data_IF_692638017016
#
_entry.id   IF_692638017016
#
_cell.length_a   1.000
_cell.length_b   1.000
_cell.length_c   1.000
_cell.angle_alpha   90.00
_cell.angle_beta   90.00
_cell.angle_gamma   90.00
#
_symmetry.space_group_name_H-M   'P 1'
#
loop_
_entity.id
_entity.type
_entity.pdbx_description
1 polymer ?
#
# COMPACT_ATOMS: atom_id res chain seq x y z
N UNK A 1 10.25 22.30 -18.79
CA UNK A 1 10.13 23.24 -18.08
C UNK A 1 11.12 24.09 -17.45
N UNK A 2 11.02 25.36 -16.96
CA UNK A 2 12.17 26.24 -16.10
C UNK A 2 11.54 26.08 -14.84
N UNK A 3 12.44 26.08 -13.83
CA UNK A 3 11.73 26.36 -12.62
C UNK A 3 11.97 27.61 -11.91
N UNK A 4 11.35 28.66 -11.27
CA UNK A 4 10.84 29.69 -10.92
C UNK A 4 10.83 29.43 -9.24
N UNK A 5 12.06 30.23 -8.67
CA UNK A 5 12.68 29.66 -7.43
C UNK A 5 13.15 28.31 -7.30
N UNK A 6 13.83 27.65 -7.30
CA UNK A 6 13.77 26.24 -7.71
C UNK A 6 13.08 25.28 -6.01
N UNK A 7 12.40 24.73 -6.75
CA UNK A 7 11.59 23.80 -5.72
C UNK A 7 12.75 22.84 -5.28
N UNK A 8 12.67 22.17 -4.42
CA UNK A 8 13.80 21.55 -3.23
C UNK A 8 13.59 19.59 -4.32
N UNK A 9 14.45 19.27 -3.94
CA UNK A 9 14.19 17.82 -4.35
C UNK A 9 13.61 16.70 -3.66
N UNK A 10 12.88 16.08 -3.36
CA UNK A 10 12.26 15.24 -2.44
C UNK A 10 12.33 13.73 -2.72
N UNK A 11 12.36 12.69 -1.71
CA UNK A 11 11.85 11.27 -2.21
C UNK A 11 10.47 11.04 -2.58
N UNK A 12 10.11 10.12 -4.00
CA UNK A 12 8.89 10.47 -4.09
C UNK A 12 8.08 8.92 -3.67
N UNK A 13 6.93 9.37 -4.04
CA UNK A 13 6.12 8.14 -3.21
C UNK A 13 6.33 6.48 -3.08
N UNK A 14 7.38 5.71 -4.06
CA UNK A 14 8.18 5.24 -4.31
C UNK A 14 9.46 4.90 -3.16
N UNK A 15 9.86 5.69 -2.39
CA UNK A 15 10.70 5.57 -1.40
C UNK A 15 12.38 6.41 -2.63
N UNK A 16 11.72 6.82 -3.92
CA UNK A 16 13.21 6.85 -4.49
C UNK A 16 13.42 8.40 -4.53
N UNK A 17 14.76 8.51 -3.75
CA UNK A 17 15.56 9.62 -3.73
C UNK A 17 15.62 10.56 -4.76
N UNK A 18 15.54 11.75 -4.80
CA UNK A 18 15.27 12.84 -5.93
C UNK A 18 14.77 12.65 -7.23
N UNK A 19 13.25 12.16 -6.80
CA UNK A 19 12.50 11.30 -8.07
C UNK A 19 11.23 12.47 -7.83
N UNK A 20 10.66 13.80 -6.78
CA UNK A 20 9.69 14.49 -6.51
C UNK A 20 10.51 15.65 -6.51
N UNK A 21 9.45 16.63 -6.20
CA UNK A 21 9.76 18.04 -6.00
C UNK A 21 8.78 18.57 -5.05
N UNK A 22 9.58 18.86 -3.98
CA UNK A 22 8.88 19.94 -2.72
C UNK A 22 8.63 21.54 -3.43
N UNK A 23 7.72 21.59 -3.12
CA UNK A 23 7.21 23.34 -3.34
C UNK A 23 7.04 24.28 -2.08
N UNK A 24 7.43 25.48 -2.26
CA UNK A 24 7.15 26.27 -0.65
C UNK A 24 5.68 26.79 -0.37
N UNK A 25 5.25 26.69 -0.93
CA UNK A 25 3.51 27.31 -0.71
C UNK A 25 3.75 29.07 -0.84
N UNK A 26 5.12 29.60 -1.64
CA UNK A 26 5.16 31.35 -1.95
C UNK A 26 5.75 31.42 -2.86
N UNK A 27 6.40 31.00 -3.29
CA UNK A 27 7.32 31.23 -4.48
C UNK A 27 8.11 30.48 -5.55
N UNK A 28 7.69 29.01 -5.05
CA UNK A 28 8.14 27.65 -5.85
C UNK A 28 7.33 27.41 -7.09
N UNK A 29 7.55 27.42 -8.45
CA UNK A 29 6.96 26.20 -9.29
C UNK A 29 7.81 26.32 -10.43
N UNK A 30 7.49 25.89 -11.15
CA UNK A 30 7.67 25.56 -12.60
C UNK A 30 6.92 25.73 -14.24
N UNK A 31 7.68 26.24 -14.73
CA UNK A 31 7.09 27.17 -15.65
C UNK A 31 7.46 26.89 -17.49
N UNK A 32 6.57 27.59 -18.53
CA UNK A 32 6.86 27.00 -19.34
C UNK A 32 6.17 27.79 -20.41
N UNK A 33 6.51 29.36 -21.43
CA UNK A 33 5.97 29.91 -22.56
C UNK A 33 6.12 28.54 -23.52
N UNK A 34 4.57 28.98 -23.76
CA UNK A 34 3.84 28.19 -24.30
C UNK A 34 2.71 28.21 -25.69
N UNK A 35 2.68 29.02 -26.67
CA UNK A 35 1.60 28.98 -27.09
C UNK A 35 0.79 27.70 -27.20
N UNK A 36 -0.70 27.61 -26.87
CA UNK A 36 -1.84 26.77 -27.03
C UNK A 36 -1.31 25.12 -26.93
N UNK A 37 -0.53 24.92 -25.96
CA UNK A 37 0.05 23.31 -25.78
C UNK A 37 -1.43 22.27 -25.57
N UNK A 38 -1.18 21.74 -27.00
CA UNK A 38 -2.19 20.65 -27.43
C UNK A 38 -3.43 21.25 -27.77
N UNK A 39 -3.49 22.17 -28.19
CA UNK A 39 -4.74 22.73 -28.52
C UNK A 39 -5.78 22.14 -29.54
N UNK A 40 -4.87 20.38 -30.09
CA UNK A 40 -5.60 19.67 -31.11
C UNK A 40 -6.39 18.71 -30.07
N UNK A 41 -6.15 18.54 -28.73
CA UNK A 41 -6.39 17.42 -28.16
C UNK A 41 -8.13 18.16 -27.49
N UNK A 42 -9.35 17.16 -28.23
CA UNK A 42 -10.66 17.83 -27.43
C UNK A 42 -10.83 16.76 -26.85
N UNK A 43 -9.57 15.78 -25.68
CA UNK A 43 -10.14 15.06 -24.93
C UNK A 43 -8.79 14.58 -24.56
N UNK A 44 -8.73 14.26 -22.86
CA UNK A 44 -6.95 14.09 -22.54
C UNK A 44 -7.40 13.33 -21.03
N UNK A 45 -6.29 13.66 -20.26
CA UNK A 45 -5.82 12.84 -19.10
C UNK A 45 -4.65 13.66 -17.89
N UNK A 46 -4.91 13.80 -16.73
CA UNK A 46 -3.59 14.33 -16.37
C UNK A 46 -3.85 13.61 -15.43
N UNK A 47 -2.06 13.69 -14.08
CA UNK A 47 -2.35 12.75 -13.27
C UNK A 47 -0.91 12.90 -12.84
N UNK A 48 -1.12 13.10 -11.19
CA UNK A 48 0.09 13.64 -9.83
C UNK A 48 -0.11 12.39 -9.30
N UNK A 49 1.29 12.06 -8.70
CA UNK A 49 0.99 11.92 -6.89
C UNK A 49 1.46 13.43 -6.12
N UNK A 50 0.40 13.31 -5.40
CA UNK A 50 0.56 14.46 -4.57
C UNK A 50 0.44 13.76 -2.75
N UNK A 51 1.33 14.93 -2.06
CA UNK A 51 1.51 14.70 -0.65
C UNK A 51 1.44 16.04 -0.18
N UNK A 52 0.37 16.36 0.58
CA UNK A 52 0.19 17.67 0.77
C UNK A 52 -0.46 17.73 1.99
N UNK A 53 -0.53 19.01 3.04
CA UNK A 53 -0.68 19.17 3.99
C UNK A 53 -1.29 20.60 4.73
N UNK A 54 -1.68 21.14 3.83
CA UNK A 54 -1.82 23.24 3.59
C UNK A 54 -3.09 22.89 4.24
N UNK A 55 -3.59 23.65 4.18
CA UNK A 55 -4.73 24.69 4.94
C UNK A 55 -5.47 25.90 4.27
N UNK A 56 -4.87 25.78 2.94
CA UNK A 56 -5.75 26.74 2.35
C UNK A 56 -5.42 26.77 0.85
N UNK A 57 -5.73 27.54 -0.43
CA UNK A 57 -6.05 27.06 -1.91
C UNK A 57 -4.65 26.51 -2.17
N UNK A 58 -3.91 25.61 -2.98
CA UNK A 58 -2.77 25.24 -3.35
C UNK A 58 -3.52 25.06 -4.79
N UNK A 59 -2.52 25.21 -6.22
CA UNK A 59 -2.20 25.28 -7.36
C UNK A 59 -1.03 23.76 -7.58
N UNK A 60 -1.84 23.30 -8.69
CA UNK A 60 -1.23 21.53 -8.55
C UNK A 60 -0.36 22.16 -10.30
N UNK A 61 -1.74 22.05 -11.51
CA UNK A 61 -1.27 22.91 -12.15
C UNK A 61 -2.18 23.69 -12.94
N UNK A 62 -1.29 24.94 -14.03
CA UNK A 62 -2.23 25.96 -14.77
C UNK A 62 -1.88 25.83 -16.36
N UNK A 63 -2.66 26.48 -16.70
CA UNK A 63 -2.41 26.53 -18.53
C UNK A 63 -3.74 27.54 -18.59
N UNK A 64 -2.89 28.76 -19.33
CA UNK A 64 -3.69 30.41 -19.32
C UNK A 64 -3.37 31.21 -20.42
N UNK A 65 -4.55 32.43 -20.60
CA UNK A 65 -3.67 33.19 -21.64
C UNK A 65 -2.95 34.54 -20.03
N UNK A 66 -1.76 35.05 -20.41
CA UNK A 66 -1.43 35.72 -19.47
C UNK A 66 -1.62 37.11 -19.61
N UNK A 67 -2.39 37.15 -20.67
CA UNK A 67 -2.44 38.73 -21.03
C UNK A 67 -4.50 39.15 -20.60
N UNK A 68 -4.98 38.14 -19.85
CA UNK A 68 -6.43 37.84 -19.70
C UNK A 68 -6.49 36.92 -18.32
N UNK A 69 -7.72 36.75 -17.75
CA UNK A 69 -8.19 36.16 -16.80
C UNK A 69 -9.36 34.81 -16.91
N UNK A 70 -9.38 35.27 -18.59
CA UNK A 70 -10.74 34.32 -19.09
C UNK A 70 -10.42 33.67 -20.02
N UNK A 71 -8.94 33.36 -20.05
CA UNK A 71 -9.01 31.48 -21.07
C UNK A 71 -7.65 31.12 -20.26
N UNK A 72 -8.76 30.32 -19.66
CA UNK A 72 -7.67 28.87 -18.56
C UNK A 72 -8.12 27.40 -18.19
N UNK A 73 -7.46 26.68 -18.09
CA UNK A 73 -7.72 25.16 -17.51
C UNK A 73 -6.75 25.29 -15.99
N UNK A 74 -7.25 25.05 -14.94
CA UNK A 74 -6.52 25.24 -13.73
C UNK A 74 -7.09 23.70 -12.89
N UNK A 75 -5.74 23.02 -12.05
CA UNK A 75 -5.96 22.27 -11.12
C UNK A 75 -5.45 22.73 -9.82
N UNK A 76 -6.23 22.38 -9.05
CA UNK A 76 -6.03 23.26 -7.63
C UNK A 76 -6.65 22.08 -6.53
N UNK A 77 -6.09 22.29 -5.48
CA UNK A 77 -6.64 21.93 -4.08
C UNK A 77 -7.41 23.21 -3.52
N UNK A 78 -9.10 22.97 -3.32
CA UNK A 78 -9.31 24.21 -2.68
C UNK A 78 -10.52 23.49 -1.87
N UNK A 79 -10.97 23.83 -1.05
CA UNK A 79 -11.82 23.90 0.46
C UNK A 79 -12.26 24.54 1.79
N UNK A 80 -12.48 24.09 2.21
CA UNK A 80 -12.71 24.74 3.92
C UNK A 80 -13.07 23.95 5.10
N UNK A 81 -12.71 24.27 6.56
CA UNK A 81 -12.78 23.52 7.65
C UNK A 81 -12.36 21.99 7.04
N UNK A 82 -11.22 22.02 6.92
CA UNK A 82 -10.05 20.39 6.38
C UNK A 82 -11.15 19.61 5.29
N UNK A 83 -11.41 20.12 4.75
CA UNK A 83 -12.26 19.18 3.75
C UNK A 83 -11.77 19.38 2.25
N UNK A 84 -10.49 19.58 2.12
CA UNK A 84 -9.73 20.23 0.69
C UNK A 84 -9.27 18.74 0.03
N UNK A 85 -9.96 19.12 -1.42
CA UNK A 85 -10.37 18.46 -2.63
C UNK A 85 -9.93 18.63 -3.75
N UNK A 86 -9.66 17.62 -4.67
CA UNK A 86 -9.09 17.69 -6.09
C UNK A 86 -10.43 19.12 -6.43
N UNK A 87 -10.04 20.13 -7.18
CA UNK A 87 -10.83 20.99 -8.01
C UNK A 87 -10.11 21.07 -9.49
N UNK A 88 -11.12 21.54 -10.45
CA UNK A 88 -10.50 21.56 -12.15
C UNK A 88 -11.61 22.62 -12.25
N UNK A 89 -11.02 23.67 -12.95
CA UNK A 89 -11.66 24.57 -13.68
C UNK A 89 -11.32 25.12 -15.25
N UNK A 90 -11.86 25.37 -16.21
CA UNK A 90 -11.62 25.66 -17.10
C UNK A 90 -12.94 26.82 -17.50
N UNK A 91 -12.12 27.91 -18.70
CA UNK A 91 -12.90 28.98 -19.14
C UNK A 91 -12.46 29.19 -20.19
N UNK A 92 -12.88 29.84 -21.33
CA UNK A 92 -13.02 30.25 -22.19
C UNK A 92 -13.63 31.43 -22.83
N UNK A 93 -13.68 32.82 -22.29
CA UNK A 93 -14.16 33.85 -22.14
C UNK A 93 -15.89 33.81 -22.07
N UNK A 94 -16.18 32.62 -21.20
CA UNK A 94 -17.79 32.28 -20.82
C UNK A 94 -17.61 31.96 -19.41
N UNK A 95 -18.67 31.57 -19.13
CA UNK A 95 -18.83 31.74 -17.27
C UNK A 95 -17.77 30.37 -17.07
N UNK A 96 -17.04 30.03 -16.35
CA UNK A 96 -16.20 29.26 -16.03
C UNK A 96 -17.30 27.72 -15.70
N UNK A 97 -16.30 26.59 -15.77
CA UNK A 97 -17.13 25.53 -15.71
C UNK A 97 -15.70 25.07 -14.57
N UNK A 98 -16.39 24.49 -13.79
CA UNK A 98 -15.89 24.12 -12.37
C UNK A 98 -16.56 22.81 -10.93
N UNK A 99 -15.60 21.91 -11.41
CA UNK A 99 -15.97 20.63 -10.50
C UNK A 99 -15.10 20.70 -9.28
N UNK A 100 -15.43 19.54 -8.29
CA UNK A 100 -14.58 19.01 -7.47
C UNK A 100 -15.01 17.78 -7.13
N UNK A 101 -14.02 17.14 -6.46
CA UNK A 101 -13.89 15.66 -5.81
C UNK A 101 -14.72 15.62 -4.45
N UNK A 102 -14.30 14.55 -4.20
CA UNK A 102 -14.76 14.43 -2.88
C UNK A 102 -13.95 13.93 -1.62
N UNK A 103 -12.85 13.37 -2.03
CA UNK A 103 -11.74 13.08 -1.11
C UNK A 103 -10.88 13.64 -0.45
N UNK A 104 -10.66 14.55 0.98
CA UNK A 104 -9.91 15.38 1.50
C UNK A 104 -8.25 14.80 1.31
N UNK A 105 -7.32 15.81 1.15
CA UNK A 105 -6.07 15.60 0.54
C UNK A 105 -5.07 15.82 2.37
N UNK A 106 -5.26 16.36 2.78
CA UNK A 106 -4.55 17.08 3.85
C UNK A 106 -4.16 16.24 4.85
N UNK A 107 -3.84 15.28 4.68
CA UNK A 107 -3.33 13.80 5.36
C UNK A 107 -2.03 13.51 5.59
N UNK A 108 -0.96 14.28 5.04
CA UNK A 108 0.32 13.77 4.63
C UNK A 108 0.23 12.61 4.28
N UNK A 109 -0.66 11.99 3.33
CA UNK A 109 0.17 10.41 2.48
C UNK A 109 0.33 11.21 1.35
N UNK A 110 0.66 10.41 0.07
CA UNK A 110 0.74 10.27 -0.72
C UNK A 110 -0.53 9.68 -1.61
N UNK A 111 -1.30 10.18 -2.43
CA UNK A 111 -2.25 10.15 -3.32
C UNK A 111 -1.83 10.17 -4.72
N UNK A 112 -2.52 9.58 -5.80
CA UNK A 112 -2.54 9.79 -7.11
C UNK A 112 -4.33 10.61 -7.06
N UNK A 113 -3.80 11.47 -7.64
CA UNK A 113 -4.97 12.18 -8.26
C UNK A 113 -4.87 11.88 -9.64
N UNK A 114 -5.74 11.87 -10.03
CA UNK A 114 -6.19 11.86 -11.75
C UNK A 114 -7.49 12.15 -12.29
N UNK A 115 -7.42 13.32 -13.37
CA UNK A 115 -8.68 13.69 -14.23
C UNK A 115 -8.37 13.47 -15.56
N UNK A 116 -9.93 12.63 -15.95
CA UNK A 116 -10.00 12.43 -17.29
C UNK A 116 -10.63 13.39 -17.63
N UNK A 117 -10.51 13.56 -19.45
CA UNK A 117 -11.87 13.99 -20.03
C UNK A 117 -11.69 13.40 -21.32
N UNK A 118 -13.04 13.16 -21.54
CA UNK A 118 -14.21 12.83 -22.83
C UNK A 118 -14.43 13.31 -23.97
N UNK A 119 -13.98 14.67 -23.87
CA UNK A 119 -14.03 16.00 -24.26
C UNK A 119 -15.55 16.10 -24.65
N UNK A 120 -16.43 15.36 -23.39
CA UNK A 120 -17.80 15.69 -22.85
C UNK A 120 -18.23 15.80 -22.00
N UNK A 121 -17.61 15.25 -20.61
CA UNK A 121 -17.71 15.10 -19.27
C UNK A 121 -16.14 15.04 -18.74
N UNK A 122 -15.98 15.36 -17.72
CA UNK A 122 -14.59 15.58 -16.85
C UNK A 122 -14.96 14.37 -16.13
N UNK A 123 -13.89 13.78 -14.80
CA UNK A 123 -13.97 12.21 -14.30
C UNK A 123 -12.85 12.89 -13.55
N UNK A 124 -12.77 12.33 -12.09
CA UNK A 124 -11.73 12.93 -11.16
C UNK A 124 -11.75 10.91 -10.53
N UNK A 125 -10.23 10.54 -10.20
CA UNK A 125 -9.97 9.63 -9.52
C UNK A 125 -9.47 9.94 -8.27
N UNK A 126 -9.49 9.67 -7.07
CA UNK A 126 -8.45 9.21 -5.38
C UNK A 126 -8.01 7.75 -5.80
N UNK A 127 -6.79 7.85 -6.29
CA UNK A 127 -5.78 6.41 -5.67
C UNK A 127 -6.65 4.89 -6.27
N UNK A 128 -7.24 5.72 -7.55
CA UNK A 128 -7.51 4.86 -8.64
C UNK A 128 -9.18 4.34 -8.80
N UNK A 129 -9.29 5.05 -7.69
CA UNK A 129 -11.06 5.09 -7.72
C UNK A 129 -11.64 6.17 -7.92
N UNK A 130 -13.01 6.24 -8.55
CA UNK A 130 -13.67 7.30 -9.45
C UNK A 130 -13.98 8.14 -8.23
N UNK A 131 -13.87 9.40 -8.41
CA UNK A 131 -14.50 10.29 -7.30
C UNK A 131 -16.31 10.48 -7.63
N UNK A 132 -17.16 10.85 -6.83
CA UNK A 132 -18.13 11.44 -6.77
C UNK A 132 -17.95 12.88 -7.17
N UNK A 133 -18.31 13.51 -8.46
CA UNK A 133 -18.48 14.49 -8.58
C UNK A 133 -19.68 15.69 -7.95
N UNK A 134 -19.23 16.66 -7.96
CA UNK A 134 -19.90 18.07 -7.45
C UNK A 134 -19.69 19.00 -8.46
N UNK A 135 -20.27 19.32 -9.19
CA UNK A 135 -20.57 20.81 -9.90
C UNK A 135 -20.30 22.07 -9.22
N UNK A 136 -19.66 22.87 -9.19
CA UNK A 136 -19.88 24.03 -8.55
C UNK A 136 -19.99 25.48 -8.87
N UNK A 137 -19.67 25.36 -10.42
CA UNK A 137 -20.04 26.48 -11.64
C UNK A 137 -20.25 25.44 -12.79
N UNK A 138 -21.33 26.61 -14.05
CA UNK A 138 -20.96 26.33 -15.31
C UNK A 138 -21.77 25.10 -15.65
N UNK A 139 -21.43 23.79 -15.92
CA UNK A 139 -21.53 22.69 -17.00
C UNK A 139 -19.98 21.69 -16.72
N UNK A 140 -20.71 20.42 -16.57
CA UNK A 140 -19.30 19.24 -16.79
C UNK A 140 -19.41 19.76 -17.69
N UNK A 141 -18.84 20.02 -18.78
CA UNK A 141 -18.83 20.30 -20.05
C UNK A 141 -17.29 18.90 -20.23
N UNK A 142 -16.82 18.93 -19.89
CA UNK A 142 -15.41 18.10 -20.25
C UNK A 142 -14.62 19.01 -21.04
N UNK A 143 -14.66 20.03 -21.23
CA UNK A 143 -13.60 20.94 -21.74
C UNK A 143 -12.33 20.58 -21.38
N UNK A 144 -11.32 20.75 -22.47
CA UNK A 144 -10.35 20.13 -22.59
C UNK A 144 -9.34 21.44 -23.27
N UNK A 145 -7.92 21.35 -23.38
CA UNK A 145 -6.96 22.02 -24.18
C UNK A 145 -7.88 22.48 -25.87
N UNK A 146 -8.16 21.86 -26.40
CA UNK A 146 -8.63 22.34 -27.91
C UNK A 146 -10.02 23.68 -27.43
N UNK A 147 -10.56 23.22 -26.08
CA UNK A 147 -11.71 24.65 -26.17
C UNK A 147 -11.62 25.65 -25.46
N UNK A 148 -10.13 25.46 -25.10
CA UNK A 148 -9.30 27.00 -24.04
C UNK A 148 -8.15 27.58 -25.11
N UNK A 149 -9.19 28.37 -26.01
CA UNK A 149 -7.84 28.96 -26.75
C UNK A 149 -6.83 29.98 -26.16
N UNK A 150 -5.89 30.56 -26.83
CA UNK A 150 -5.19 31.87 -26.50
C UNK A 150 -4.37 31.44 -25.17
N UNK A 151 -4.17 30.29 -24.71
CA UNK A 151 -3.21 29.94 -23.47
C UNK A 151 -1.62 30.18 -23.91
N UNK A 152 -0.71 30.84 -23.31
CA UNK A 152 0.59 31.03 -23.54
C UNK A 152 1.50 30.77 -22.44
N UNK A 153 1.23 29.84 -21.36
CA UNK A 153 1.76 29.00 -20.63
C UNK A 153 1.22 27.68 -20.23
N UNK A 154 2.50 27.19 -19.78
CA UNK A 154 1.66 25.87 -19.16
C UNK A 154 2.90 25.50 -17.64
N UNK A 155 1.91 25.36 -16.47
CA UNK A 155 2.89 25.54 -14.87
C UNK A 155 2.40 24.46 -14.34
N UNK A 156 3.10 23.81 -13.19
CA UNK A 156 3.14 22.70 -12.39
C UNK A 156 3.55 23.64 -10.87
N UNK A 157 2.51 23.50 -9.80
CA UNK A 157 3.01 24.18 -8.66
C UNK A 157 2.28 25.93 -8.31
N UNK A 158 1.90 26.62 -9.32
CA UNK A 158 1.09 27.57 -9.33
C UNK A 158 -0.39 28.00 -10.75
N UNK A 159 -1.26 28.63 -9.82
CA UNK A 159 -1.97 29.20 -11.16
C UNK A 159 -1.66 30.39 -10.99
N UNK A 160 -1.15 30.82 -12.40
CA UNK A 160 -0.81 32.06 -13.37
C UNK A 160 -1.91 31.88 -14.38
N UNK A 161 -2.73 33.01 -14.39
CA UNK A 161 -3.07 34.05 -15.73
C UNK A 161 -2.44 35.35 -15.96
N UNK A 162 -3.47 36.23 -16.20
CA UNK A 162 -2.72 37.72 -15.92
C UNK A 162 -2.47 37.99 -14.50
N UNK A 163 -2.75 37.00 -13.91
CA UNK A 163 -1.81 37.20 -12.32
C UNK A 163 -1.54 35.49 -11.55
N UNK A 164 -0.69 35.81 -10.62
CA UNK A 164 -0.73 34.88 -9.93
C UNK A 164 -1.43 34.45 -8.71
N UNK A 165 -2.02 33.36 -8.80
CA UNK A 165 -3.25 33.04 -7.49
C UNK A 165 -3.13 32.68 -6.23
N UNK A 166 -1.87 31.33 -6.81
CA UNK A 166 -2.08 30.78 -5.42
C UNK A 166 -0.74 29.97 -6.12
N UNK A 167 -0.18 29.36 -4.94
CA UNK A 167 1.26 28.34 -5.31
C UNK A 167 0.97 27.30 -4.06
N UNK A 168 1.84 25.60 -5.21
CA UNK A 168 1.62 24.86 -4.12
C UNK A 168 2.34 24.70 -3.11
N UNK A 169 1.79 23.90 -1.86
CA UNK A 169 2.75 23.71 -0.69
C UNK A 169 2.39 22.22 -0.29
N UNK A 170 3.63 21.63 -0.94
CA UNK A 170 3.58 19.87 -0.52
C UNK A 170 4.66 19.30 -1.50
N UNK A 171 4.65 18.09 -1.76
CA UNK A 171 5.28 17.74 -2.69
C UNK A 171 4.74 16.83 -3.99
N UNK A 172 5.28 17.43 -5.37
CA UNK A 172 4.72 16.81 -6.52
C UNK A 172 5.57 15.22 -6.97
N UNK A 173 4.83 14.59 -7.39
CA UNK A 173 6.06 13.41 -7.88
C UNK A 173 5.09 13.06 -8.89
N UNK A 174 5.79 12.71 -10.54
CA UNK A 174 5.20 11.64 -11.41
C UNK A 174 4.36 12.15 -12.22
N UNK A 175 4.34 13.60 -12.62
CA UNK A 175 2.83 14.11 -13.23
C UNK A 175 3.18 13.78 -14.70
N UNK A 176 1.85 13.43 -15.11
CA UNK A 176 1.93 13.42 -16.70
C UNK A 176 0.67 13.29 -17.34
N UNK A 177 0.56 14.09 -18.82
CA UNK A 177 -0.69 14.34 -19.20
C UNK A 177 -0.46 13.11 -21.16
N UNK A 178 -1.64 12.92 -21.15
CA UNK A 178 -2.13 12.66 -22.22
C UNK A 178 -3.07 13.18 -23.02
N UNK A 179 -2.96 12.50 -24.42
CA UNK A 179 -4.35 13.65 -25.24
C UNK A 179 -5.31 12.21 -25.61
N UNK A 180 -5.96 11.50 -24.62
CA UNK A 180 -6.88 11.09 -24.68
C UNK A 180 -7.59 10.86 -22.94
N UNK A 181 -8.67 10.65 -23.15
CA UNK A 181 -9.40 9.98 -22.02
C UNK A 181 -8.51 7.84 -21.59
N UNK A 182 -7.92 8.39 -20.49
CA UNK A 182 -7.98 6.97 -19.59
C UNK A 182 -9.19 6.57 -18.92
N UNK A 183 -9.23 5.28 -19.31
CA UNK A 183 -10.49 4.69 -18.84
C UNK A 183 -10.12 4.18 -16.95
N UNK A 184 -10.90 3.96 -16.30
CA UNK A 184 -11.51 3.57 -15.18
C UNK A 184 -9.97 2.37 -14.81
N UNK A 185 -10.18 1.35 -15.59
CA UNK A 185 -9.06 0.33 -15.30
C UNK A 185 -7.57 1.40 -16.15
N UNK A 186 -7.63 1.91 -16.40
CA UNK A 186 -5.95 2.64 -16.84
C UNK A 186 -5.99 3.51 -15.76
N UNK A 187 -7.11 3.78 -14.81
CA UNK A 187 -6.78 5.20 -13.96
C UNK A 187 -6.39 3.84 -12.75
N UNK A 188 -7.26 2.87 -12.64
CA UNK A 188 -6.53 1.43 -11.65
C UNK A 188 -5.64 1.34 -11.85
N UNK A 189 -4.84 1.21 -13.22
CA UNK A 189 -3.49 0.52 -13.77
C UNK A 189 -2.80 1.47 -13.10
N UNK A 190 -2.92 2.70 -13.28
CA UNK A 190 -2.13 3.71 -12.74
C UNK A 190 -1.58 4.30 -11.58
N UNK A 191 -2.44 3.75 -10.75
CA UNK A 191 -2.39 3.91 -9.26
C UNK A 191 -1.34 3.29 -8.88
N UNK A 192 -2.08 1.35 -9.61
CA UNK A 192 -0.93 -0.15 -9.06
C UNK A 192 -0.11 0.34 -9.74
N UNK A 193 0.45 0.09 -10.84
CA UNK A 193 1.67 0.85 -11.41
C UNK A 193 2.77 1.51 -10.74
N UNK A 194 2.23 2.52 -9.76
CA UNK A 194 2.64 3.11 -8.61
C UNK A 194 2.56 3.10 -7.29
N UNK A 195 2.15 1.95 -7.11
CA UNK A 195 3.50 1.23 -5.50
C UNK A 195 4.65 1.92 -5.56
N UNK A 196 5.56 1.73 -4.69
CA UNK A 196 6.91 1.66 -4.57
C UNK A 196 6.91 0.15 -5.09
N UNK A 197 7.15 -0.01 -6.64
CA UNK A 197 6.82 -0.76 -7.68
C UNK A 197 5.76 -1.79 -7.81
N UNK A 198 4.42 -2.42 -8.33
CA UNK A 198 4.12 -2.93 -8.92
C UNK A 198 5.02 -3.91 -9.75
N UNK A 199 5.59 -4.52 -9.70
CA UNK A 199 5.78 -5.98 -9.99
C UNK A 199 4.17 -6.69 -10.27
N UNK A 200 3.81 -7.72 -10.50
CA UNK A 200 3.11 -8.62 -10.44
C UNK A 200 3.89 -9.99 -9.29
N UNK A 201 4.43 -9.38 -8.38
CA UNK A 201 5.34 -9.59 -7.91
C UNK A 201 6.01 -8.52 -7.06
N UNK A 202 5.46 -7.36 -6.25
CA UNK A 202 5.91 -6.63 -4.99
C UNK A 202 4.78 -7.05 -4.18
N UNK A 203 5.40 -8.34 -3.67
CA UNK A 203 5.44 -8.91 -2.00
C UNK A 203 5.42 -7.76 -0.67
N UNK A 204 5.46 -6.76 -1.36
CA UNK A 204 5.91 -5.55 -0.04
C UNK A 204 4.43 -4.68 0.01
N UNK A 205 3.59 -4.83 -1.27
CA UNK A 205 2.48 -4.27 -0.66
C UNK A 205 1.96 -4.68 0.43
N UNK A 206 1.38 -3.43 1.29
CA UNK A 206 1.06 -4.17 2.45
C UNK A 206 1.35 -4.92 3.33
N UNK A 207 2.83 -4.89 3.28
CA UNK A 207 3.94 -5.70 3.81
C UNK A 207 4.16 -5.01 5.26
N UNK A 208 3.63 -5.63 6.10
CA UNK A 208 4.23 -5.01 7.67
C UNK A 208 5.19 -5.59 8.17
N UNK A 209 5.22 -6.54 8.18
CA UNK A 209 6.82 -7.37 8.82
C UNK A 209 7.52 -8.54 7.62
N UNK A 210 8.58 -8.48 8.37
CA UNK A 210 9.48 -9.55 7.26
C UNK A 210 10.83 -9.96 8.04
N UNK A 211 10.70 -11.05 8.38
CA UNK A 211 12.15 -11.62 8.71
C UNK A 211 12.07 -13.07 7.91
N UNK A 212 13.41 -12.85 7.31
CA UNK A 212 13.71 -14.09 5.91
C UNK A 212 14.30 -15.34 6.50
N UNK A 213 14.42 -15.05 8.22
CA UNK A 213 15.32 -16.40 9.40
C UNK A 213 16.90 -16.21 7.87
N UNK A 214 17.53 -15.31 7.48
CA UNK A 214 18.91 -15.69 7.39
C UNK A 214 20.01 -15.28 8.38
N UNK A 215 20.75 -15.36 8.45
CA UNK A 215 21.86 -15.19 9.63
C UNK A 215 22.73 -13.78 9.15
N UNK A 216 22.74 -14.11 7.80
CA UNK A 216 23.00 -12.43 7.71
C UNK A 216 21.70 -11.07 7.80
N UNK A 217 20.69 -11.31 8.46
CA UNK A 217 19.73 -10.20 8.93
C UNK A 217 19.72 -10.47 10.27
N UNK A 218 20.71 -10.85 10.82
CA UNK A 218 21.18 -10.49 12.48
C UNK A 218 21.75 -9.25 12.55
N UNK A 219 21.12 -8.76 13.45
CA UNK A 219 21.52 -7.42 14.25
C UNK A 219 22.26 -8.09 15.11
N UNK A 220 22.21 -8.97 16.14
CA UNK A 220 22.93 -9.50 17.26
C UNK A 220 22.88 -11.35 17.46
N UNK A 221 23.33 -11.45 18.14
CA UNK A 221 23.00 -13.07 18.29
C UNK A 221 21.60 -13.56 18.88
N UNK A 222 21.15 -12.51 19.28
CA UNK A 222 19.60 -12.66 19.61
C UNK A 222 18.87 -12.00 19.01
N UNK A 223 19.08 -11.28 18.00
CA UNK A 223 17.70 -9.98 17.31
C UNK A 223 17.87 -10.64 15.54
N UNK A 224 16.88 -10.64 15.17
CA UNK A 224 16.71 -10.83 13.69
C UNK A 224 15.77 -9.39 12.98
N UNK A 225 17.06 -9.10 12.12
CA UNK A 225 15.79 -8.16 11.44
C UNK A 225 14.85 -8.02 10.96
N UNK A 226 13.65 -7.41 11.30
CA UNK A 226 12.54 -7.10 10.28
C UNK A 226 12.97 -6.27 9.13
N UNK A 227 12.62 -6.68 8.03
CA UNK A 227 12.84 -6.08 6.43
C UNK A 227 12.19 -5.04 5.96
N UNK A 228 11.14 -4.64 7.17
CA UNK A 228 10.26 -3.59 6.67
C UNK A 228 10.61 -2.24 7.66
N UNK A 229 10.10 -1.82 6.61
CA UNK A 229 10.33 -0.06 7.79
C UNK A 229 9.93 0.08 9.12
N UNK A 230 8.69 -1.29 9.46
CA UNK A 230 8.25 -1.48 10.44
C UNK A 230 9.28 -1.42 11.78
N UNK A 231 10.37 -2.25 11.18
CA UNK A 231 11.29 -2.63 12.25
C UNK A 231 10.73 -2.88 13.78
N UNK A 232 10.07 -4.20 13.39
CA UNK A 232 9.24 -4.94 14.77
C UNK A 232 10.27 -5.92 14.47
N UNK A 233 11.68 -5.73 14.85
CA UNK A 233 12.80 -7.01 15.20
C UNK A 233 12.55 -7.89 16.20
N UNK A 234 12.61 -9.36 15.69
CA UNK A 234 12.33 -10.31 16.26
C UNK A 234 13.54 -10.78 17.25
N UNK A 235 13.46 -10.99 18.56
CA UNK A 235 14.68 -11.23 19.88
C UNK A 235 13.68 -12.43 19.85
N UNK A 236 15.09 -13.36 19.79
CA UNK A 236 15.24 -14.71 19.84
C UNK A 236 15.60 -15.14 21.48
N UNK A 237 14.69 -16.63 21.66
CA UNK A 237 15.18 -17.16 23.07
C UNK A 237 15.84 -18.15 22.87
N UNK A 238 16.36 -18.84 23.81
CA UNK A 238 17.19 -20.13 23.67
C UNK A 238 18.23 -19.90 22.51
N UNK A 239 18.94 -20.52 21.86
CA UNK A 239 19.83 -21.01 20.83
C UNK A 239 19.71 -20.99 19.16
N UNK A 240 20.11 -19.39 19.24
CA UNK A 240 19.92 -20.11 17.78
C UNK A 240 21.18 -20.66 16.59
N UNK A 241 20.16 -21.23 16.02
CA UNK A 241 20.83 -22.00 15.18
C UNK A 241 20.82 -21.82 13.54
N UNK A 242 21.75 -21.28 12.95
CA UNK A 242 21.46 -20.92 11.23
C UNK A 242 21.16 -22.34 10.63
N UNK A 243 20.00 -22.42 9.79
CA UNK A 243 20.23 -23.97 8.90
C UNK A 243 19.89 -23.80 7.37
N UNK A 244 19.73 -24.58 6.55
CA UNK A 244 19.68 -24.61 5.45
C UNK A 244 18.25 -23.98 4.99
N UNK A 245 17.61 -23.27 3.61
CA UNK A 245 16.38 -23.09 3.65
C UNK A 245 16.06 -24.75 2.61
N UNK A 246 14.90 -24.48 1.44
CA UNK A 246 13.90 -25.24 0.68
C UNK A 246 15.03 -25.59 -0.41
N UNK A 247 16.02 -24.52 -0.78
CA UNK A 247 16.95 -24.81 -1.88
C UNK A 247 18.41 -25.03 -1.37
N UNK A 248 18.36 -25.78 -0.02
CA UNK A 248 19.62 -25.94 0.51
C UNK A 248 20.70 -25.15 0.61
N UNK A 249 20.12 -23.54 0.68
CA UNK A 249 21.32 -22.55 0.82
C UNK A 249 21.83 -22.31 2.08
N UNK A 250 22.65 -22.52 2.59
CA UNK A 250 23.15 -22.78 3.99
C UNK A 250 22.78 -20.96 4.49
N UNK A 251 22.49 -21.25 6.17
CA UNK A 251 22.14 -19.78 6.63
C UNK A 251 20.79 -19.38 6.17
N UNK A 252 19.94 -20.08 5.63
CA UNK A 252 19.06 -19.14 4.99
C UNK A 252 17.54 -19.69 5.26
N UNK A 253 17.63 -20.73 6.83
CA UNK A 253 16.30 -20.44 7.61
C UNK A 253 16.94 -20.34 9.19
N UNK A 254 16.05 -20.55 9.97
CA UNK A 254 16.78 -20.91 11.43
C UNK A 254 16.05 -22.33 11.88
N UNK A 255 16.70 -23.09 12.73
CA UNK A 255 16.38 -24.46 13.09
C UNK A 255 15.58 -23.73 14.76
N UNK A 256 14.22 -24.12 14.88
CA UNK A 256 13.76 -24.22 16.15
C UNK A 256 13.71 -25.37 16.93
N UNK A 257 14.34 -26.11 18.08
CA UNK A 257 14.59 -26.92 18.80
C UNK A 257 13.50 -28.07 19.60
N UNK A 258 12.57 -27.09 19.19
CA UNK A 258 11.08 -27.65 19.98
C UNK A 258 11.15 -27.77 21.27
N UNK A 259 12.24 -27.19 22.15
CA UNK A 259 12.00 -26.92 23.54
C UNK A 259 12.33 -25.72 24.44
N UNK A 260 13.08 -24.82 23.91
CA UNK A 260 13.83 -23.50 24.14
C UNK A 260 13.59 -22.54 23.53
N UNK A 261 13.50 -22.90 22.77
CA UNK A 261 13.53 -21.87 21.03
C UNK A 261 12.71 -21.36 20.85
N UNK A 262 11.89 -19.75 20.31
CA UNK A 262 11.64 -19.24 19.70
C UNK A 262 11.58 -17.40 19.88
N UNK A 263 10.85 -17.08 18.60
CA UNK A 263 10.98 -15.42 18.46
C UNK A 263 9.78 -14.82 19.13
N UNK A 264 10.69 -13.72 20.10
CA UNK A 264 9.12 -12.63 20.35
C UNK A 264 9.48 -11.59 19.67
N UNK A 265 8.25 -10.81 18.97
CA UNK A 265 8.39 -9.71 18.29
C UNK A 265 7.35 -8.66 19.04
N UNK A 266 8.10 -7.88 19.35
CA UNK A 266 7.01 -7.21 20.73
C UNK A 266 6.28 -5.93 19.96
N UNK A 267 5.23 -5.20 20.37
CA UNK A 267 4.48 -4.22 20.07
C UNK A 267 3.79 -4.46 18.80
N UNK A 268 4.27 -5.49 17.68
CA UNK A 268 4.14 -5.85 16.34
C UNK A 268 1.93 -5.73 16.17
N UNK A 269 1.43 -5.97 17.58
CA UNK A 269 0.17 -6.02 17.06
C UNK A 269 -0.82 -4.40 17.37
N UNK A 270 0.16 -4.27 17.25
CA UNK A 270 -0.45 -2.26 16.73
C UNK A 270 -0.57 -2.29 15.44
N UNK A 271 -0.29 -2.99 14.84
CA UNK A 271 -0.15 -2.67 13.03
C UNK A 271 -0.91 -4.03 12.52
N UNK A 272 -1.02 -5.13 13.16
CA UNK A 272 -1.98 -5.92 13.29
C UNK A 272 -2.99 -5.70 13.79
N UNK A 273 -4.10 -4.90 12.54
CA UNK A 273 -5.73 -4.67 13.44
C UNK A 273 -6.06 -5.98 12.95
N UNK A 274 -5.98 -6.87 13.52
CA UNK A 274 -6.81 -7.83 14.05
C UNK A 274 -8.38 -7.54 13.73
N UNK A 275 -9.10 -6.52 13.51
CA UNK A 275 -10.65 -6.21 13.45
C UNK A 275 -10.54 -5.77 11.64
N UNK A 276 -9.02 -5.86 10.87
CA UNK A 276 -9.26 -5.58 9.49
C UNK A 276 -8.98 -7.00 8.60
N UNK A 277 -8.51 -6.34 7.17
CA UNK A 277 -7.85 -7.26 6.46
C UNK A 277 -6.50 -7.69 6.52
N UNK A 278 -5.84 -9.14 6.87
CA UNK A 278 -4.72 -9.26 7.46
C UNK A 278 -4.31 -10.85 6.37
N UNK A 279 -2.83 -10.62 6.29
CA UNK A 279 -2.39 -12.70 5.48
C UNK A 279 -1.02 -12.58 6.63
N UNK A 280 -0.46 -13.70 6.55
CA UNK A 280 0.28 -14.34 7.40
C UNK A 280 0.82 -15.51 6.44
N UNK A 281 2.13 -15.49 5.97
CA UNK A 281 3.27 -16.13 5.37
C UNK A 281 4.17 -17.60 5.91
N UNK A 282 4.81 -18.47 5.71
CA UNK A 282 5.99 -18.94 6.43
C UNK A 282 6.23 -19.81 5.31
N UNK A 283 7.31 -20.31 5.41
CA UNK A 283 7.78 -21.43 5.05
C UNK A 283 8.35 -22.42 6.26
N UNK A 284 8.48 -23.68 6.13
CA UNK A 284 8.76 -24.69 7.04
C UNK A 284 8.90 -25.99 6.88
N UNK A 285 9.73 -26.57 7.84
CA UNK A 285 9.95 -28.13 7.59
C UNK A 285 9.82 -28.55 9.39
N UNK A 286 9.55 -29.25 9.28
CA UNK A 286 9.57 -30.14 10.54
C UNK A 286 10.60 -30.74 11.23
N UNK A 287 11.08 -31.17 11.82
CA UNK A 287 12.19 -32.33 12.52
C UNK A 287 11.48 -33.26 13.35
N UNK A 288 10.08 -32.91 13.99
CA UNK A 288 9.36 -34.24 14.76
C UNK A 288 8.12 -33.08 15.16
N UNK A 289 7.70 -34.04 14.93
CA UNK A 289 5.56 -34.01 14.90
C UNK A 289 5.43 -34.99 16.59
N UNK A 290 5.98 -34.48 17.70
CA UNK A 290 5.74 -35.93 19.22
C UNK A 290 4.70 -34.74 19.77
N UNK A 291 4.27 -33.42 19.63
CA UNK A 291 3.37 -33.22 20.34
C UNK A 291 2.84 -31.70 19.83
N UNK A 292 1.73 -30.84 19.91
CA UNK A 292 1.24 -29.51 19.58
C UNK A 292 2.32 -28.81 18.90
N UNK A 293 2.20 -28.09 18.12
CA UNK A 293 3.41 -27.69 18.07
C UNK A 293 2.69 -26.25 17.51
N UNK A 294 3.48 -24.88 17.23
CA UNK A 294 3.04 -23.18 16.51
C UNK A 294 3.91 -22.90 15.66
N UNK A 295 3.86 -22.61 14.79
CA UNK A 295 4.74 -21.81 13.75
C UNK A 295 4.99 -20.51 13.93
N UNK A 296 4.08 -19.82 14.20
CA UNK A 296 3.11 -18.81 14.28
C UNK A 296 1.99 -18.42 15.49
N UNK A 297 2.06 -17.64 16.05
CA UNK A 297 0.85 -17.27 17.12
C UNK A 297 1.04 -15.73 17.19
N UNK A 298 -0.47 -14.86 17.38
CA UNK A 298 -0.33 -13.83 17.52
C UNK A 298 -1.78 -13.43 18.84
N UNK A 299 -1.06 -13.35 20.48
CA UNK A 299 -2.43 -14.19 21.33
C UNK A 299 -2.45 -12.86 22.67
N UNK A 300 -3.41 -12.04 23.13
CA UNK A 300 -3.96 -11.93 23.96
C UNK A 300 -3.92 -12.63 25.54
N UNK A 301 -4.50 -13.57 25.26
CA UNK A 301 -4.19 -14.95 25.96
C UNK A 301 -4.44 -15.77 25.60
N UNK A 302 -4.26 -17.33 26.14
CA UNK A 302 -5.17 -18.60 25.60
C UNK A 302 -6.18 -18.83 25.11
N UNK A 303 -7.32 -17.73 25.28
CA UNK A 303 -8.90 -17.64 24.49
C UNK A 303 -8.59 -16.65 23.41
N UNK A 304 -8.00 -15.86 23.28
CA UNK A 304 -7.85 -14.69 22.96
C UNK A 304 -6.72 -14.80 21.36
N UNK A 305 -6.78 -15.50 20.15
CA UNK A 305 -5.24 -15.63 19.89
C UNK A 305 -5.95 -16.13 18.38
N UNK A 306 -5.11 -15.42 17.76
CA UNK A 306 -4.46 -16.45 16.34
C UNK A 306 -3.60 -17.13 15.93
N UNK A 307 -3.45 -18.29 15.23
CA UNK A 307 -2.09 -19.20 15.06
C UNK A 307 -2.19 -19.85 13.41
N UNK A 308 -0.88 -20.24 13.46
CA UNK A 308 -0.51 -21.51 12.64
C UNK A 308 -0.10 -22.36 13.73
N UNK A 309 -0.90 -23.52 13.33
CA UNK A 309 -0.38 -24.58 14.40
C UNK A 309 -1.00 -26.16 13.63
N UNK A 310 0.02 -26.95 14.09
CA UNK A 310 -0.07 -28.13 14.32
C UNK A 310 -0.59 -28.52 15.53
N UNK A 311 -1.53 -29.70 15.39
CA UNK A 311 -2.45 -30.00 16.02
C UNK A 311 -1.91 -31.92 16.48
N UNK A 312 -0.87 -32.75 16.98
CA UNK A 312 -0.20 -33.73 16.99
C UNK A 312 -1.54 -34.88 17.46
N UNK A 313 -2.51 -34.47 18.11
CA UNK A 313 -3.98 -35.91 18.07
C UNK A 313 -4.94 -35.78 17.22
N UNK A 314 -4.25 -35.14 15.99
CA UNK A 314 -5.07 -34.85 14.88
C UNK A 314 -4.12 -34.98 13.06
N UNK A 315 -3.01 -35.00 14.03
CA UNK A 315 -2.72 -34.68 12.47
C UNK A 315 -2.71 -33.86 11.56
N UNK A 316 -3.21 -32.42 11.85
CA UNK A 316 -3.98 -31.03 11.38
C UNK A 316 -2.64 -30.52 11.18
N UNK A 317 -2.36 -30.08 10.13
CA UNK A 317 -2.01 -28.22 10.16
C UNK A 317 -3.05 -27.47 9.89
N UNK A 318 -2.91 -25.82 10.86
CA UNK A 318 -4.54 -25.62 11.17
C UNK A 318 -4.00 -24.06 11.11
N UNK A 319 -4.67 -23.25 10.34
CA UNK A 319 -5.11 -21.67 10.43
C UNK A 319 -6.13 -21.03 11.61
N UNK A 320 -5.42 -20.93 12.88
CA UNK A 320 -7.24 -20.67 13.36
C UNK A 320 -7.21 -19.17 13.86
N UNK A 321 -8.45 -18.67 14.05
CA UNK A 321 -8.52 -17.91 15.41
C UNK A 321 -9.72 -18.07 16.15
N UNK A 322 -9.33 -17.81 18.00
CA UNK A 322 -10.40 -17.79 18.75
C UNK A 322 -10.11 -15.96 19.53
N UNK A 323 -11.88 -15.68 19.51
CA UNK A 323 -11.97 -14.56 20.08
C UNK A 323 -12.30 -14.93 21.63
N UNK A 324 -12.01 -15.81 22.16
CA UNK A 324 -12.42 -16.29 23.54
C UNK A 324 -14.29 -16.75 23.57
N UNK A 325 -14.68 -16.83 22.68
CA UNK A 325 -15.88 -17.56 22.54
C UNK A 325 -15.82 -18.61 21.02
N UNK A 326 -15.71 -18.40 19.81
CA UNK A 326 -15.69 -19.26 18.90
C UNK A 326 -13.96 -19.16 18.33
N UNK A 327 -14.21 -20.86 18.19
CA UNK A 327 -13.13 -21.15 17.44
C UNK A 327 -12.90 -21.14 16.00
N UNK A 328 -12.50 -20.49 15.09
CA UNK A 328 -12.92 -20.83 13.79
C UNK A 328 -11.14 -21.19 12.54
N UNK A 329 -11.06 -21.98 12.28
CA UNK A 329 -10.01 -22.97 11.79
C UNK A 329 -9.95 -23.55 10.47
N UNK A 330 -9.28 -23.04 9.53
CA UNK A 330 -9.19 -23.55 8.05
C UNK A 330 -8.28 -24.98 8.83
N UNK A 331 -8.18 -25.79 8.01
CA UNK A 331 -7.04 -27.63 8.49
C UNK A 331 -6.87 -28.14 7.40
N UNK A 332 -6.20 -28.96 7.50
CA UNK A 332 -5.65 -30.09 6.28
C UNK A 332 -4.69 -30.83 7.19
N UNK A 333 -5.11 -32.52 6.70
CA UNK A 333 -4.73 -33.31 6.67
C UNK A 333 -2.58 -33.50 6.94
N UNK A 334 -2.05 -33.59 7.82
CA UNK A 334 -0.66 -33.05 7.50
C UNK A 334 0.66 -33.91 8.26
N UNK A 335 0.97 -34.92 7.25
CA UNK A 335 1.81 -35.95 8.06
C UNK A 335 3.54 -35.83 7.47
N UNK A 336 3.60 -35.07 6.02
CA UNK A 336 4.89 -34.80 5.74
C UNK A 336 5.83 -33.72 6.94
N UNK A 337 6.89 -34.49 7.42
CA UNK A 337 7.85 -33.91 7.91
C UNK A 337 9.02 -33.61 7.71
N UNK A 338 9.31 -34.06 6.48
CA UNK A 338 10.50 -34.24 6.06
C UNK A 338 10.59 -33.25 4.35
N UNK A 339 9.94 -32.71 4.09
CA UNK A 339 9.73 -31.69 2.81
C UNK A 339 9.23 -30.15 3.77
N UNK A 340 10.21 -28.99 3.02
CA UNK A 340 9.84 -27.72 2.88
C UNK A 340 8.45 -27.77 2.46
N UNK A 341 7.69 -27.12 3.45
CA UNK A 341 6.29 -26.49 2.94
C UNK A 341 6.03 -24.96 2.97
N UNK A 342 5.01 -24.64 2.03
CA UNK A 342 4.55 -23.03 2.61
C UNK A 342 3.55 -22.89 2.40
N UNK A 343 2.75 -22.73 3.74
CA UNK A 343 1.57 -21.95 4.28
C UNK A 343 1.52 -19.97 4.14
N UNK A 344 0.23 -20.00 3.64
CA UNK A 344 -0.60 -18.89 3.46
C UNK A 344 -1.72 -19.07 4.27
N UNK A 345 -2.04 -18.14 5.15
CA UNK A 345 -3.25 -17.61 6.31
C UNK A 345 -3.74 -16.49 5.58
N UNK A 346 -4.90 -16.05 4.95
CA UNK A 346 -5.67 -14.79 4.54
C UNK A 346 -6.79 -14.54 5.31
N UNK A 347 -7.02 -13.57 5.84
CA UNK A 347 -8.64 -13.09 6.70
C UNK A 347 -9.01 -11.46 6.61
N UNK A 348 -10.25 -12.19 5.88
CA UNK A 348 -10.62 -10.87 5.89
C UNK A 348 -12.00 -10.80 7.13
N UNK A 349 -12.10 -9.67 7.72
CA UNK A 349 -13.17 -9.49 8.30
C UNK A 349 -14.45 -10.51 8.71
N UNK A 350 -15.08 -11.30 7.49
CA UNK A 350 -15.76 -12.28 7.39
C UNK A 350 -15.36 -13.35 6.82
N UNK A 351 -14.43 -13.84 6.67
CA UNK A 351 -13.71 -15.09 5.58
C UNK A 351 -12.45 -15.25 5.74
N UNK A 352 -11.94 -16.32 6.46
CA UNK A 352 -10.58 -17.07 6.82
C UNK A 352 -10.52 -17.42 5.83
N UNK A 353 -8.99 -17.39 5.09
CA UNK A 353 -8.97 -18.62 3.84
C UNK A 353 -7.18 -18.92 4.11
N UNK A 354 -7.12 -20.24 3.81
CA UNK A 354 -5.55 -20.62 3.99
C UNK A 354 -5.05 -21.60 2.98
N UNK A 355 -4.00 -21.71 2.64
CA UNK A 355 -3.18 -22.08 1.68
C UNK A 355 -2.05 -23.41 2.15
N UNK A 356 -1.90 -24.68 1.43
CA UNK A 356 -0.35 -25.30 1.68
C UNK A 356 0.04 -25.73 0.39
N UNK A 357 1.03 -25.03 0.29
CA UNK A 357 2.13 -25.26 -0.98
C UNK A 357 1.27 -24.88 -2.26
N UNK A 358 0.88 -23.25 -2.08
CA UNK A 358 -0.31 -22.98 -2.86
C UNK A 358 -1.56 -23.64 -3.58
N UNK A 359 -1.76 -24.21 -3.06
CA UNK A 359 -3.33 -24.98 -2.72
C UNK A 359 -4.42 -24.75 -1.48
N UNK A 360 -5.29 -23.72 -2.07
CA UNK A 360 -6.94 -23.51 -1.60
C UNK A 360 -7.50 -24.95 -0.50
N UNK A 361 -6.80 -24.42 0.60
CA UNK A 361 -7.84 -25.54 1.58
C UNK A 361 -9.32 -24.79 1.66
N UNK A 362 -10.28 -25.59 1.05
CA UNK A 362 -11.64 -25.62 0.95
C UNK A 362 -12.64 -26.31 2.42
N UNK A 363 -12.78 -25.41 3.30
CA UNK A 363 -14.42 -25.82 4.13
C UNK A 363 -14.39 -24.47 4.71
N UNK A 364 -15.69 -24.10 4.38
CA UNK A 364 -16.79 -23.22 5.41
C UNK A 364 -16.76 -21.74 5.35
N UNK A 365 -17.10 -20.64 5.02
CA UNK A 365 -17.21 -19.54 5.42
C UNK A 365 -17.37 -19.38 7.16
N UNK A 366 -17.08 -18.50 7.97
CA UNK A 366 -17.42 -17.97 8.98
C UNK A 366 -16.66 -16.78 9.14
N UNK A 367 -17.51 -15.77 9.35
CA UNK A 367 -17.18 -14.55 9.90
C UNK A 367 -17.12 -14.03 11.08
N UNK A 368 -15.46 -14.15 11.55
CA UNK A 368 -15.61 -13.23 12.79
C UNK A 368 -14.70 -11.83 12.92
N UNK A 369 -14.81 -10.72 14.01
CA UNK A 369 -14.34 -10.03 14.36
C UNK A 369 -13.29 -10.46 15.65
N UNK A 370 -11.78 -10.43 15.64
CA UNK A 370 -10.84 -10.48 16.83
C UNK A 370 -10.09 -9.58 17.30
N UNK A 371 -10.61 -9.36 18.72
CA UNK A 371 -9.34 -8.57 19.77
C UNK A 371 -8.53 -8.00 19.20
N UNK A 372 -7.81 -7.30 19.24
CA UNK A 372 -6.03 -6.82 19.13
C UNK A 372 -5.77 -8.16 19.84
N UNK A 373 -4.75 -8.23 19.90
CA UNK A 373 -3.67 -9.47 20.60
C UNK A 373 -2.79 -9.57 20.99
N UNK A 374 -1.87 -9.17 22.01
CA UNK A 374 -0.87 -8.37 22.78
C UNK A 374 0.57 -8.97 22.36
N UNK A 375 0.90 -10.27 21.68
CA UNK A 375 1.78 -10.91 21.84
C UNK A 375 2.25 -11.45 20.25
N UNK A 376 2.95 -11.60 19.75
CA UNK A 376 3.58 -12.10 18.59
C UNK A 376 4.26 -12.84 18.73
N UNK A 377 4.55 -14.60 18.56
CA UNK A 377 5.38 -15.26 18.78
C UNK A 377 5.63 -16.16 17.71
N UNK A 378 6.68 -16.47 17.13
CA UNK A 378 7.22 -17.66 16.07
C UNK A 378 8.39 -18.38 16.86
N UNK A 379 7.62 -20.04 16.38
CA UNK A 379 8.18 -21.24 16.44
C UNK A 379 7.62 -21.09 17.92
N UNK A 380 6.48 -20.98 18.78
CA UNK A 380 5.44 -21.48 19.82
C UNK A 380 4.77 -20.55 19.73
N UNK A 381 3.20 -21.18 20.75
CA UNK A 381 2.18 -20.60 21.08
C UNK A 381 2.31 -19.43 22.10
N UNK A 382 1.53 -19.12 22.30
CA UNK A 382 0.88 -18.21 23.83
C UNK A 382 1.62 -18.67 24.89
N UNK A 383 2.21 -18.06 25.74
CA UNK A 383 2.96 -18.16 26.86
C UNK A 383 3.99 -18.91 26.56
N UNK A 384 4.77 -19.20 25.36
CA UNK A 384 5.45 -20.06 24.50
C UNK A 384 5.16 -21.42 24.78
N UNK A 385 4.55 -21.95 25.14
CA UNK A 385 3.91 -23.22 25.11
C UNK A 385 4.36 -24.25 24.30
N UNK A 386 3.46 -24.62 22.72
CA UNK A 386 3.85 -25.48 21.86
C UNK A 386 4.79 -25.24 20.78
N UNK A 387 5.70 -25.22 21.16
CA UNK A 387 7.15 -25.33 20.90
C UNK A 387 7.15 -25.56 19.09
N UNK A 388 7.55 -25.15 18.40
CA UNK A 388 8.21 -25.99 16.84
C UNK A 388 9.87 -26.49 17.33
N UNK A 389 9.27 -27.53 16.82
CA UNK A 389 11.02 -28.54 16.35
C UNK A 389 10.64 -28.77 14.48
N UNK A 390 11.55 -27.76 14.56
CA UNK A 390 12.13 -27.62 12.58
C UNK A 390 12.31 -26.59 12.49
N UNK A 391 12.81 -26.15 10.82
CA UNK A 391 12.79 -24.79 10.56
C UNK A 391 12.25 -24.04 9.74
N UNK A 392 12.09 -22.52 9.95
CA UNK A 392 11.29 -21.89 9.70
C UNK A 392 12.49 -20.82 8.90
N UNK A 393 11.70 -20.27 7.62
CA UNK A 393 12.38 -19.48 6.40
C UNK A 393 11.03 -18.54 6.33
N UNK A 394 11.35 -17.13 5.98
CA UNK A 394 10.65 -16.39 4.99
C UNK A 394 9.36 -15.96 5.40
N UNK A 395 8.83 -15.29 7.13
CA UNK A 395 7.90 -15.26 7.41
C UNK A 395 7.88 -13.52 6.91
N UNK A 396 6.37 -13.87 6.58
CA UNK A 396 5.43 -12.22 6.05
C UNK A 396 4.31 -11.92 6.58
N UNK A 397 4.26 -10.93 6.96
CA UNK A 397 2.72 -10.79 7.51
C UNK A 397 2.55 -9.00 6.69
N UNK A 398 0.72 -8.54 6.36
CA UNK A 398 0.92 -8.31 5.26
C UNK A 398 -0.94 -7.78 5.85
N UNK A 399 -1.32 -6.53 6.25
CA UNK A 399 -2.33 -5.82 6.52
C UNK A 399 -3.42 -5.57 5.27
N UNK A 400 -2.86 -6.77 4.32
CA UNK A 400 -4.13 -6.86 3.45
C UNK A 400 -4.58 -8.50 3.28
N UNK A 401 -5.53 -8.92 2.64
CA UNK A 401 -6.02 -9.91 1.98
C UNK A 401 -4.73 -10.18 0.93
N UNK A 402 -4.04 -11.17 0.79
CA UNK A 402 -3.52 -11.63 -0.78
C UNK A 402 -4.04 -12.22 -1.67
N UNK A 403 -4.44 -12.00 -2.71
CA UNK A 403 -4.96 -12.86 -3.77
C UNK A 403 -3.80 -14.23 -4.03
N UNK A 404 -4.63 -15.07 -4.56
CA UNK A 404 -4.28 -16.70 -4.92
C UNK A 404 -2.87 -16.38 -5.91
N UNK A 405 -3.13 -15.43 -7.21
CA UNK A 405 -2.31 -14.95 -7.51
C UNK A 405 -0.88 -14.14 -6.67
N UNK A 406 -1.05 -14.22 -5.46
CA UNK A 406 -0.33 -13.74 -4.68
C UNK A 406 0.47 -14.47 -3.88
N UNK A 407 -0.01 -15.66 -3.59
CA UNK A 407 -0.14 -16.77 -2.78
C UNK A 407 0.86 -17.68 -3.42
N UNK A 408 0.79 -17.77 -5.17
CA UNK A 408 1.42 -18.44 -6.15
C UNK A 408 2.82 -17.41 -5.55
N UNK A 409 2.74 -16.53 -6.16
CA UNK A 409 3.83 -15.54 -6.32
C UNK A 409 4.65 -15.71 -5.07
N UNK A 410 3.84 -15.80 -3.78
CA UNK A 410 5.03 -16.17 -2.74
C UNK A 410 5.79 -17.54 -2.86
N UNK A 411 4.86 -18.52 -2.88
CA UNK A 411 5.62 -19.34 -3.47
C UNK A 411 6.37 -19.98 -4.38
N UNK A 412 6.43 -19.75 -5.51
CA UNK A 412 7.31 -19.48 -6.30
C UNK A 412 8.65 -18.49 -6.23
N UNK A 413 8.18 -17.64 -6.13
CA UNK A 413 9.01 -16.55 -5.43
C UNK A 413 10.85 -17.28 -4.71
N UNK A 414 11.44 -16.58 -5.58
CA UNK A 414 13.11 -17.36 -4.66
C UNK A 414 13.67 -18.68 -5.34
#
# INVERSE_FOLDING_TARGET
>A
MTAVAAPTSATDQRGQSAKALTFDGASQYLTNTTADFRSADSAGSMSAWIKWTGSAQSAVFSSADTATADYYFKWNILGSANNYVIYIAQKNNDTADEIKGSTPLNDSLWHLATVTSSGSAWKLYIDGVAETITLVAGANSGDWFADTPNRDNLNIGVTKTSAIGSYFNGTIADYKIWNRELSATEVATLYRMYNPKTSTGSLKKGLVGQWDMAQTSLMSSTVIKDKTPGSYNGTYTGTMTAAVDRHNQSNKSIDFDGSTNYMTISNFYNNLSITGNWSVSAWFKFDSVSSNQALFSSSASSSNRMQIYFNDGLDILSGSIYNGSVITSKSVSFTDTTSWHHTVFTNTNTTTTAYLDNILLTDTTQSMNAEATATTIVGASQAAAAKFSGKISDIKVYNRVLSTTEVAALYNSY
#
